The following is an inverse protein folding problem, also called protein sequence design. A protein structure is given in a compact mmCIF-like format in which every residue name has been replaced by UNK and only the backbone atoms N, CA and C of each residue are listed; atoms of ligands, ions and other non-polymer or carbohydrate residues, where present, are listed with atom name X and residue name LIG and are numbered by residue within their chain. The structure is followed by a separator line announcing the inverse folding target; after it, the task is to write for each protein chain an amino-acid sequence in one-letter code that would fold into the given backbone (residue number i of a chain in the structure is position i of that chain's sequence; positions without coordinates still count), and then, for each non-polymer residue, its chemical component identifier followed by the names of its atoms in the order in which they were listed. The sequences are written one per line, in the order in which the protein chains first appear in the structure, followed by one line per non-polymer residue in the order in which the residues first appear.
data_IF_013321919092
#
_entry.id   IF_013321919092
#
_cell.length_a   1.000
_cell.length_b   1.000
_cell.length_c   1.000
_cell.angle_alpha   90.00
_cell.angle_beta   90.00
_cell.angle_gamma   90.00
#
_symmetry.space_group_name_H-M   'P 1'
#
loop_
_entity.id
_entity.type
_entity.pdbx_description
1 polymer ?
#
# COMPACT_ATOMS: atom_id res chain seq x y z
N UNK A 1 -10.78 15.85 38.80
CA UNK A 1 -10.66 16.00 37.76
C UNK A 1 -9.37 15.29 36.91
N UNK A 2 -9.38 14.99 35.68
CA UNK A 2 -7.70 15.31 34.39
C UNK A 2 -7.31 13.51 34.64
N UNK A 3 -8.44 12.55 34.20
CA UNK A 3 -7.60 11.20 33.34
C UNK A 3 -7.36 11.97 32.31
N UNK A 4 -6.06 12.12 31.99
CA UNK A 4 -5.33 12.23 30.84
C UNK A 4 -5.69 10.76 29.81
N UNK A 5 -6.26 11.06 28.86
CA UNK A 5 -6.09 9.49 28.22
C UNK A 5 -5.31 9.28 27.71
N UNK A 6 -3.64 8.56 27.47
CA UNK A 6 -3.00 7.90 27.13
C UNK A 6 -3.30 8.18 25.58
N UNK A 7 -3.26 8.44 24.37
CA UNK A 7 -3.20 8.00 22.72
C UNK A 7 -2.92 6.59 22.48
N UNK A 8 -3.96 5.61 22.73
CA UNK A 8 -3.53 4.16 22.10
C UNK A 8 -3.24 4.45 20.83
N UNK A 9 -1.66 3.86 20.44
CA UNK A 9 -1.12 3.73 19.36
C UNK A 9 -1.93 2.57 18.47
N UNK A 10 -2.95 2.50 18.34
CA UNK A 10 -4.60 2.39 17.61
C UNK A 10 -4.53 3.19 16.62
N UNK A 11 -4.04 3.74 15.31
CA UNK A 11 -4.62 3.96 14.29
C UNK A 11 -4.19 5.82 14.30
N UNK A 12 -3.14 6.12 14.56
CA UNK A 12 -3.09 7.56 13.75
C UNK A 12 -3.64 7.70 12.65
N UNK A 13 -4.74 8.32 12.78
CA UNK A 13 -5.46 9.26 11.75
C UNK A 13 -4.64 9.93 11.10
N UNK A 14 -4.78 10.41 9.75
CA UNK A 14 -4.13 11.09 8.90
C UNK A 14 -3.54 12.40 9.60
N UNK A 15 -4.49 13.49 10.64
CA UNK A 15 -4.24 14.88 11.29
C UNK A 15 -3.08 14.34 12.50
N UNK A 16 -2.78 13.13 12.83
CA UNK A 16 -2.27 13.06 13.90
C UNK A 16 -0.43 12.67 13.61
N UNK A 17 -0.90 11.76 12.14
CA UNK A 17 0.39 10.93 11.41
C UNK A 17 1.22 12.76 11.07
N UNK A 18 0.64 13.58 10.35
CA UNK A 18 1.08 14.41 10.13
C UNK A 18 1.83 15.52 10.71
N UNK A 19 0.57 15.91 12.37
CA UNK A 19 1.64 16.82 13.43
C UNK A 19 2.38 15.91 13.90
N UNK A 20 2.50 14.23 13.62
CA UNK A 20 3.77 13.75 14.20
C UNK A 20 4.95 13.68 13.12
N UNK A 21 4.66 13.74 12.06
CA UNK A 21 5.90 14.15 11.08
C UNK A 21 6.63 15.05 10.73
N UNK A 22 5.45 16.22 11.17
CA UNK A 22 6.26 17.67 11.41
C UNK A 22 6.80 17.94 12.28
N UNK A 23 6.70 17.10 13.85
CA UNK A 23 7.51 17.11 14.85
C UNK A 23 8.93 16.64 14.24
N UNK A 24 8.68 15.72 13.95
CA UNK A 24 10.31 14.62 13.46
C UNK A 24 11.32 15.73 12.68
N UNK A 25 10.38 16.46 11.68
CA UNK A 25 11.18 17.11 10.91
C UNK A 25 11.75 18.27 11.43
N UNK A 26 10.86 19.10 11.98
CA UNK A 26 11.51 19.93 13.26
C UNK A 26 12.46 19.68 14.36
N UNK A 27 12.86 18.53 14.77
CA UNK A 27 13.60 18.17 15.63
C UNK A 27 14.74 17.88 14.38
N UNK A 28 14.52 16.58 13.38
CA UNK A 28 16.02 16.23 12.35
C UNK A 28 16.52 18.45 12.39
N UNK A 29 15.76 19.36 11.84
CA UNK A 29 16.21 20.27 11.27
C UNK A 29 16.93 21.12 12.49
N UNK A 30 16.60 20.86 13.42
CA UNK A 30 17.43 21.69 14.56
C UNK A 30 19.30 20.67 14.91
N UNK A 31 19.31 20.22 14.42
CA UNK A 31 20.51 19.84 14.11
C UNK A 31 21.46 19.01 15.32
N UNK A 32 20.70 18.72 16.65
CA UNK A 32 20.82 18.84 17.87
C UNK A 32 20.89 17.31 18.05
N UNK A 33 21.05 16.49 16.46
CA UNK A 33 20.39 15.13 17.00
C UNK A 33 21.63 14.47 16.79
N UNK A 34 22.19 13.28 18.04
CA UNK A 34 22.93 12.15 17.36
C UNK A 34 22.96 11.39 15.87
N UNK A 35 23.72 10.86 15.41
CA UNK A 35 23.72 9.65 13.92
C UNK A 35 22.35 8.85 14.82
N UNK A 36 22.86 8.17 15.39
CA UNK A 36 21.75 6.91 16.03
C UNK A 36 20.16 7.63 15.95
N UNK A 37 19.91 8.56 16.27
CA UNK A 37 18.73 9.21 16.76
C UNK A 37 17.87 9.37 15.42
N UNK A 38 18.98 10.60 14.64
CA UNK A 38 18.51 11.02 13.16
C UNK A 38 17.99 9.59 12.34
N UNK A 39 19.09 8.27 12.28
CA UNK A 39 18.32 7.23 11.84
C UNK A 39 16.46 6.70 12.19
N UNK A 40 16.64 6.85 13.51
CA UNK A 40 15.90 6.27 14.04
C UNK A 40 14.19 6.85 13.40
N UNK A 41 14.82 8.56 13.79
CA UNK A 41 13.52 9.89 13.41
C UNK A 41 13.21 9.53 11.62
N UNK A 42 14.44 9.18 11.43
CA UNK A 42 14.04 8.96 9.57
C UNK A 42 12.77 8.23 9.21
N UNK A 43 13.53 6.73 10.30
CA UNK A 43 12.60 5.30 9.60
C UNK A 43 11.23 6.12 10.18
N UNK A 44 11.19 6.40 11.29
CA UNK A 44 9.88 6.61 12.20
C UNK A 44 9.01 7.58 10.88
N UNK A 45 9.52 8.78 10.61
CA UNK A 45 9.23 9.65 9.17
C UNK A 45 8.74 8.79 8.05
N UNK A 46 9.32 7.68 7.29
CA UNK A 46 9.30 6.71 6.87
C UNK A 46 7.86 6.43 7.15
N UNK A 47 7.63 5.82 8.01
CA UNK A 47 6.41 5.32 8.30
C UNK A 47 4.99 5.91 8.06
N UNK A 48 5.14 7.44 8.39
CA UNK A 48 4.27 8.63 8.54
C UNK A 48 4.06 9.04 7.16
N UNK A 49 4.79 8.94 6.24
CA UNK A 49 4.55 9.22 5.23
C UNK A 49 3.81 8.47 4.56
N UNK A 50 3.78 6.71 4.27
CA UNK A 50 3.62 5.78 4.08
C UNK A 50 1.93 5.74 4.58
N UNK A 51 2.14 6.30 5.56
CA UNK A 51 0.18 5.81 6.63
C UNK A 51 -0.18 7.15 5.53
N UNK A 52 -0.07 8.23 5.92
CA UNK A 52 -0.32 9.75 5.03
C UNK A 52 -0.77 9.09 3.24
N UNK A 53 -0.26 8.78 2.79
CA UNK A 53 -0.26 8.15 1.51
C UNK A 53 -1.48 7.53 1.55
N UNK A 54 -1.75 6.51 2.30
CA UNK A 54 -2.41 5.42 2.25
C UNK A 54 -3.48 6.12 2.67
N UNK A 55 -3.94 6.77 3.15
CA UNK A 55 -5.07 7.34 4.28
C UNK A 55 -5.58 8.52 2.65
N UNK A 56 -5.02 9.11 2.32
CA UNK A 56 -5.50 10.30 0.98
C UNK A 56 -5.78 9.08 -0.11
N UNK A 57 -5.42 8.16 -0.44
CA UNK A 57 -5.51 7.42 -1.44
C UNK A 57 -6.55 6.34 -1.54
N UNK A 58 -7.23 6.08 -0.09
CA UNK A 58 -8.25 5.51 0.37
C UNK A 58 -9.26 6.68 0.66
N UNK A 59 -9.45 7.86 0.59
CA UNK A 59 -10.16 9.01 0.43
C UNK A 59 -10.65 9.38 -0.95
N UNK A 60 -9.32 8.93 -1.68
CA UNK A 60 -9.55 9.30 -3.00
C UNK A 60 -10.47 8.72 -3.83
N UNK A 61 -10.33 7.07 -3.52
CA UNK A 61 -11.07 6.13 -4.00
C UNK A 61 -12.39 6.33 -3.04
N UNK A 62 -12.92 7.02 -2.00
CA UNK A 62 -14.03 6.70 -1.67
C UNK A 62 -15.04 8.34 -2.42
N UNK A 63 -14.25 9.36 -3.13
CA UNK A 63 -14.57 10.24 -3.82
C UNK A 63 -15.12 9.89 -4.99
N UNK A 64 -14.55 9.01 -5.60
CA UNK A 64 -14.58 8.39 -7.09
C UNK A 64 -16.09 7.62 -6.96
N UNK A 65 -16.04 6.53 -5.80
CA UNK A 65 -16.99 6.05 -5.85
C UNK A 65 -18.44 6.57 -5.26
N UNK A 66 -18.25 7.59 -4.86
CA UNK A 66 -19.26 8.45 -4.71
C UNK A 66 -19.98 9.43 -5.99
N UNK A 67 -18.69 9.46 -6.59
CA UNK A 67 -18.38 10.35 -7.92
C UNK A 67 -19.29 9.77 -9.21
N UNK A 68 -19.10 8.87 -9.07
CA UNK A 68 -19.62 7.38 -10.17
C UNK A 68 -21.11 7.01 -9.91
N UNK A 69 -21.69 6.63 -8.44
CA UNK A 69 -22.79 6.56 -8.08
C UNK A 69 -23.52 7.91 -8.43
N UNK A 70 -22.81 8.89 -8.19
CA UNK A 70 -23.97 10.27 -8.14
C UNK A 70 -23.95 10.90 -9.57
N UNK A 71 -23.04 10.48 -10.57
CA UNK A 71 -23.22 10.29 -12.43
C UNK A 71 -23.68 8.98 -12.79
N UNK A 72 -24.43 8.57 -11.83
CA UNK A 72 -25.61 7.01 -12.71
C UNK A 72 -24.90 6.19 -13.20
N UNK A 73 -23.50 5.68 -12.88
CA UNK A 73 -22.75 4.60 -13.59
C UNK A 73 -22.72 3.83 -13.01
N UNK A 74 -22.80 2.56 -12.76
CA UNK A 74 -23.27 1.23 -12.03
C UNK A 74 -21.68 0.77 -12.19
N UNK A 75 -21.46 0.18 -11.08
CA UNK A 75 -19.82 -0.34 -10.57
C UNK A 75 -20.46 -1.64 -10.83
N UNK A 76 -20.20 -2.60 -11.96
CA UNK A 76 -20.55 -3.85 -12.28
C UNK A 76 -18.51 -4.49 -11.25
N UNK A 77 -18.77 -5.02 -10.33
CA UNK A 77 -18.02 -5.83 -9.77
C UNK A 77 -17.67 -6.94 -10.52
N UNK A 78 -17.31 -7.24 -11.56
CA UNK A 78 -17.11 -8.67 -12.81
C UNK A 78 -17.24 -9.86 -11.33
N UNK A 79 -17.84 -10.57 -11.69
CA UNK A 79 -18.50 -11.79 -10.98
C UNK A 79 -17.06 -12.61 -10.98
N UNK A 80 -15.88 -13.04 -11.14
CA UNK A 80 -14.82 -14.20 -11.50
C UNK A 80 -15.84 -15.61 -10.73
N UNK A 81 -16.50 -16.22 -11.52
CA UNK A 81 -16.87 -17.55 -11.06
C UNK A 81 -15.75 -18.23 -10.45
N UNK A 82 -16.22 -19.12 -9.28
CA UNK A 82 -15.16 -19.80 -8.52
C UNK A 82 -14.67 -21.20 -9.36
N UNK A 83 -13.54 -21.50 -8.99
CA UNK A 83 -13.31 -22.43 -10.12
C UNK A 83 -13.60 -23.65 -9.69
N UNK A 84 -14.80 -24.04 -10.20
CA UNK A 84 -15.41 -25.69 -9.98
C UNK A 84 -13.50 -26.76 -10.06
N UNK A 85 -13.81 -28.03 -9.05
CA UNK A 85 -13.05 -28.78 -8.69
C UNK A 85 -13.06 -30.32 -10.26
N UNK A 86 -12.53 -29.60 -11.57
CA UNK A 86 -12.32 -30.35 -12.64
C UNK A 86 -11.63 -31.52 -11.82
N UNK A 87 -12.63 -32.65 -11.21
CA UNK A 87 -11.58 -34.14 -11.69
C UNK A 87 -11.60 -34.73 -12.95
N UNK A 88 -9.77 -35.26 -13.11
CA UNK A 88 -9.86 -36.39 -14.26
C UNK A 88 -9.43 -36.32 -15.70
N UNK A 89 -8.39 -35.95 -15.88
CA UNK A 89 -7.43 -36.84 -16.62
C UNK A 89 -7.58 -36.17 -18.66
N UNK A 90 -6.64 -35.67 -18.65
CA UNK A 90 -5.75 -36.38 -20.15
C UNK A 90 -4.49 -36.06 -20.41
N UNK A 91 -3.40 -37.09 -19.97
CA UNK A 91 -2.22 -37.52 -20.83
C UNK A 91 -1.38 -36.79 -21.23
N UNK A 92 0.06 -37.11 -20.40
CA UNK A 92 1.24 -36.91 -21.39
C UNK A 92 1.50 -36.44 -22.34
N UNK A 93 2.52 -35.91 -23.43
CA UNK A 93 3.81 -35.94 -23.58
C UNK A 93 4.67 -35.22 -24.35
N UNK A 94 5.98 -35.49 -24.13
CA UNK A 94 7.06 -34.40 -24.38
C UNK A 94 7.08 -33.50 -25.29
N UNK A 95 7.28 -32.44 -25.66
CA UNK A 95 7.97 -32.07 -26.47
C UNK A 95 9.57 -31.17 -26.51
N UNK A 96 10.50 -31.65 -26.82
CA UNK A 96 11.85 -31.62 -26.63
C UNK A 96 12.08 -29.88 -27.70
N UNK A 97 12.54 -29.06 -27.15
CA UNK A 97 13.09 -28.07 -28.33
C UNK A 97 14.37 -28.69 -28.67
N UNK A 98 14.85 -28.73 -29.64
CA UNK A 98 16.36 -28.22 -29.98
C UNK A 98 16.07 -27.26 -31.48
N UNK A 99 16.97 -26.08 -31.13
CA UNK A 99 17.84 -25.53 -32.11
C UNK A 99 18.90 -25.99 -32.51
N UNK A 100 18.92 -26.09 -33.55
CA UNK A 100 20.10 -26.08 -34.33
C UNK A 100 20.03 -26.46 -35.93
N UNK A 101 20.96 -25.56 -36.73
CA UNK A 101 20.41 -25.59 -38.08
C UNK A 101 19.95 -25.10 -39.01
N UNK A 102 20.30 -23.57 -39.41
CA UNK A 102 20.24 -22.77 -40.74
C UNK A 102 21.48 -21.99 -41.02
N UNK A 103 22.89 -23.18 -41.48
CA UNK A 103 23.35 -22.41 -42.32
C UNK A 103 24.19 -20.81 -42.85
N UNK A 104 25.23 -20.87 -42.37
CA UNK A 104 26.36 -20.07 -42.65
C UNK A 104 26.34 -20.30 -44.64
N UNK A 105 25.73 -19.32 -45.24
CA UNK A 105 26.33 -18.89 -46.51
C UNK A 105 26.68 -17.12 -46.58
#
# INVERSE_FOLDING_TARGET
MSSKSKPRESELNFEGAMDRLEKIVEQMESGKLPLEDLIVRYEEGMNLVKICQERLANAEQKIEIIARNSAGKTVVKEFEPAPEPETSVHVADESPSTNDEIRLF
#
